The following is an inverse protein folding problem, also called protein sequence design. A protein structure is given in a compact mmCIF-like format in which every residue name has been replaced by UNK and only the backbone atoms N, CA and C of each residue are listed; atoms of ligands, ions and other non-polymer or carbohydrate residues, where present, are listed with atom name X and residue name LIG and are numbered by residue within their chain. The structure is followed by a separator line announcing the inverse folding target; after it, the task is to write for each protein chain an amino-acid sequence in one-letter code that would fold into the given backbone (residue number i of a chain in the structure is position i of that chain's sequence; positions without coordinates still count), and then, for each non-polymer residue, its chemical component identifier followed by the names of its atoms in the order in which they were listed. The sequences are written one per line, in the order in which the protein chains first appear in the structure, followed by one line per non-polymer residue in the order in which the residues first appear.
data_IF_260408215169
#
_entry.id   IF_260408215169
#
_cell.length_a   1.000
_cell.length_b   1.000
_cell.length_c   1.000
_cell.angle_alpha   90.00
_cell.angle_beta   90.00
_cell.angle_gamma   90.00
#
_symmetry.space_group_name_H-M   'P 1'
#
loop_
_entity.id
_entity.type
_entity.pdbx_description
1 polymer ?
#
# COMPACT_ATOMS: atom_id res chain seq x y z
N UNK A 1 -6.99 3.20 -0.07
CA UNK A 1 -6.77 2.62 -1.65
C UNK A 1 -7.12 1.56 -1.50
N UNK A 2 -6.24 0.22 -0.57
CA UNK A 2 -6.70 -0.91 -0.44
C UNK A 2 -7.71 -1.39 -0.47
N UNK A 3 -9.11 -1.24 0.27
CA UNK A 3 -10.58 -1.29 -0.30
C UNK A 3 -10.95 -1.17 -1.86
N UNK A 4 -10.61 -0.40 -1.65
CA UNK A 4 -11.27 0.60 -3.80
C UNK A 4 -10.20 0.35 -4.44
N UNK A 5 -9.25 -0.98 -4.03
CA UNK A 5 -8.45 -1.62 -5.11
C UNK A 5 -9.27 -3.15 -5.15
N UNK A 6 -9.66 -3.30 -3.83
CA UNK A 6 -10.34 -4.92 -3.50
C UNK A 6 -11.89 -4.70 -4.19
N UNK A 7 -12.37 -3.51 -3.85
CA UNK A 7 -14.05 -3.79 -5.02
C UNK A 7 -13.80 -3.44 -6.58
N UNK A 8 -12.86 -2.54 -6.60
CA UNK A 8 -12.46 -2.44 -7.89
C UNK A 8 -12.49 -3.89 -8.87
N UNK A 9 -11.23 -4.77 -8.40
CA UNK A 9 -10.46 -6.07 -8.56
C UNK A 9 -11.41 -7.22 -8.71
N UNK A 10 -12.81 -7.07 -7.70
CA UNK A 10 -13.38 -8.67 -7.40
C UNK A 10 -14.96 -7.94 -7.94
N UNK A 11 -15.60 -7.07 -8.16
CA UNK A 11 -17.05 -5.89 -8.35
C UNK A 11 -16.69 -5.48 -9.70
N UNK A 12 -15.82 -5.17 -10.37
CA UNK A 12 -15.64 -5.08 -11.93
C UNK A 12 -15.03 -5.30 -12.53
N UNK A 13 -15.05 -5.86 -14.11
CA UNK A 13 -14.72 -6.57 -15.07
C UNK A 13 -13.50 -5.43 -15.24
N UNK A 14 -12.73 -4.59 -14.37
CA UNK A 14 -11.87 -3.68 -15.26
C UNK A 14 -10.69 -4.44 -14.97
N UNK A 15 -9.95 -4.72 -16.00
CA UNK A 15 -8.44 -4.82 -16.35
C UNK A 15 -7.71 -4.30 -15.08
N UNK A 16 -6.95 -5.24 -14.48
CA UNK A 16 -6.09 -5.12 -13.04
C UNK A 16 -5.22 -4.11 -13.66
N UNK A 17 -4.15 -3.63 -14.33
CA UNK A 17 -3.39 -2.57 -14.86
C UNK A 17 -4.31 -1.20 -14.76
N UNK A 18 -5.21 -1.19 -14.91
CA UNK A 18 -6.74 0.07 -14.77
C UNK A 18 -6.68 0.57 -13.56
N UNK A 19 -7.46 -0.89 -12.96
CA UNK A 19 -7.66 -0.56 -11.14
C UNK A 19 -6.47 -0.56 -10.30
N UNK A 20 -5.34 -0.36 -10.68
CA UNK A 20 -4.07 -0.45 -9.72
C UNK A 20 -3.52 1.16 -10.46
N UNK A 21 -3.50 1.77 -12.16
CA UNK A 21 -3.74 3.09 -11.83
C UNK A 21 -5.30 3.95 -11.33
N UNK A 22 -5.68 3.57 -11.21
CA UNK A 22 -6.86 3.80 -10.55
C UNK A 22 -6.77 4.50 -8.85
N UNK A 23 -6.22 3.37 -8.03
CA UNK A 23 -5.70 2.97 -6.52
C UNK A 23 -4.76 3.98 -6.89
N UNK A 24 -3.54 4.13 -7.54
CA UNK A 24 -2.65 5.03 -7.35
C UNK A 24 -3.47 6.53 -7.66
N UNK A 25 -4.32 7.27 -8.32
CA UNK A 25 -4.63 8.41 -8.68
C UNK A 25 -5.50 8.59 -7.63
N UNK A 26 -6.08 8.11 -7.02
CA UNK A 26 -6.76 7.51 -5.19
C UNK A 26 -5.64 8.39 -4.38
N UNK A 27 -4.70 7.75 -4.41
CA UNK A 27 -3.78 7.87 -3.36
C UNK A 27 -2.86 9.17 -3.44
N UNK A 28 -3.13 9.86 -4.63
CA UNK A 28 -2.37 11.35 -5.38
C UNK A 28 -2.64 12.42 -4.02
N UNK A 29 -4.00 12.41 -4.29
CA UNK A 29 -4.52 13.89 -3.28
C UNK A 29 -4.42 13.68 -2.11
N UNK A 30 -4.52 12.03 -1.36
CA UNK A 30 -4.12 12.20 -0.02
C UNK A 30 -2.58 11.88 0.23
N UNK A 31 -1.92 11.66 -0.37
CA UNK A 31 -0.33 11.72 -0.45
C UNK A 31 0.26 13.02 -0.45
N UNK A 32 -0.52 14.05 -1.11
CA UNK A 32 -0.48 14.94 -1.42
C UNK A 32 -0.55 16.26 0.15
N UNK A 33 -2.01 15.79 0.65
CA UNK A 33 -2.63 16.31 1.93
C UNK A 33 -1.26 16.41 2.77
N UNK A 34 -1.05 14.62 3.08
CA UNK A 34 -0.71 13.98 3.73
C UNK A 34 1.17 14.53 3.93
N UNK A 35 1.50 15.05 3.01
CA UNK A 35 2.68 15.75 2.68
C UNK A 35 2.55 16.81 3.13
N UNK A 36 2.26 17.88 2.51
CA UNK A 36 1.51 19.26 3.51
C UNK A 36 1.51 19.24 4.84
N UNK A 37 0.70 18.73 5.90
CA UNK A 37 0.79 18.59 7.15
C UNK A 37 2.28 18.19 7.57
N UNK A 38 2.43 17.21 7.22
CA UNK A 38 3.68 16.83 7.74
C UNK A 38 5.05 17.30 7.49
N UNK A 39 5.33 18.25 6.44
CA UNK A 39 5.59 19.53 6.70
C UNK A 39 6.06 20.36 7.20
N UNK A 40 4.03 20.72 7.63
CA UNK A 40 4.51 22.23 8.13
C UNK A 40 4.58 21.39 9.83
N UNK A 41 4.39 20.36 9.95
CA UNK A 41 4.29 19.90 11.84
C UNK A 41 6.25 19.76 11.61
N UNK A 42 7.04 20.03 11.27
CA UNK A 42 8.54 19.23 11.44
C UNK A 42 8.99 18.60 11.48
N UNK A 43 8.20 17.12 11.26
CA UNK A 43 7.97 15.78 11.84
C UNK A 43 9.10 15.40 10.79
N UNK A 44 9.78 16.56 9.23
CA UNK A 44 10.13 15.59 8.21
C UNK A 44 11.28 15.89 7.77
N UNK A 45 12.46 14.89 7.93
CA UNK A 45 14.04 14.88 7.43
C UNK A 45 13.84 14.99 6.20
N UNK A 46 13.75 16.12 5.46
CA UNK A 46 13.76 16.05 4.14
C UNK A 46 15.25 15.43 3.85
N UNK A 47 16.11 15.55 4.23
CA UNK A 47 17.26 15.35 3.57
C UNK A 47 17.13 13.50 3.69
N UNK A 48 16.53 13.07 4.70
CA UNK A 48 16.78 11.19 4.40
C UNK A 48 15.45 11.26 3.26
N UNK A 49 14.66 11.58 3.35
CA UNK A 49 13.43 11.88 2.16
C UNK A 49 14.12 11.75 0.83
N UNK A 50 14.92 12.73 0.48
CA UNK A 50 15.81 12.88 -0.24
C UNK A 50 16.67 11.87 -1.05
N UNK A 51 17.19 10.98 0.04
CA UNK A 51 18.05 9.50 -0.51
C UNK A 51 17.26 8.22 -0.63
N UNK A 52 15.64 8.43 -0.22
CA UNK A 52 15.33 7.14 -0.13
C UNK A 52 14.50 7.70 -1.66
N UNK A 53 14.41 8.64 -2.04
CA UNK A 53 13.53 9.75 -3.54
C UNK A 53 14.35 8.60 -4.24
N UNK A 54 15.77 9.00 -3.96
CA UNK A 54 17.00 8.30 -5.01
C UNK A 54 16.48 6.98 -5.42
N UNK A 55 16.89 6.13 -4.07
CA UNK A 55 16.47 4.98 -4.21
C UNK A 55 15.02 4.07 -4.98
N UNK A 56 14.06 4.83 -4.05
CA UNK A 56 12.61 4.81 -4.69
C UNK A 56 12.00 4.82 -6.21
N UNK A 57 12.62 6.20 -6.36
CA UNK A 57 12.27 6.33 -8.08
C UNK A 57 12.83 6.01 -9.29
N UNK A 58 13.52 4.89 -9.35
CA UNK A 58 14.20 3.75 -10.53
C UNK A 58 13.18 2.95 -9.99
N UNK A 59 13.08 1.98 -9.04
CA UNK A 59 12.97 0.89 -8.96
C UNK A 59 11.31 1.12 -9.31
N UNK A 60 10.51 2.16 -8.67
CA UNK A 60 9.11 2.73 -8.93
C UNK A 60 8.93 2.44 -10.95
N UNK A 61 10.10 3.24 -11.24
CA UNK A 61 9.65 2.70 -12.87
C UNK A 61 9.93 2.06 -13.44
N UNK A 62 11.15 1.07 -12.60
CA UNK A 62 11.39 -0.16 -13.25
C UNK A 62 10.36 -1.18 -13.26
N UNK A 63 10.00 -1.31 -11.90
CA UNK A 63 8.31 -1.84 -11.14
C UNK A 63 7.47 -1.50 -12.34
N UNK A 64 7.00 -0.29 -12.69
CA UNK A 64 6.04 0.03 -13.61
C UNK A 64 6.27 -0.71 -14.50
N UNK A 65 7.21 -0.18 -15.72
CA UNK A 65 7.63 -0.63 -16.73
C UNK A 65 7.39 -2.67 -16.80
N UNK A 66 7.85 -2.95 -15.97
CA UNK A 66 7.57 -4.21 -15.60
C UNK A 66 6.08 -5.07 -15.75
N UNK A 67 5.64 -4.08 -15.11
CA UNK A 67 4.01 -4.05 -14.52
C UNK A 67 3.27 -4.15 -15.94
N UNK A 68 3.74 -2.96 -16.95
CA UNK A 68 3.25 -2.38 -18.10
C UNK A 68 3.22 -4.01 -19.54
N UNK A 69 4.19 -4.65 -19.21
CA UNK A 69 4.94 -5.08 -20.13
C UNK A 69 4.11 -6.86 -19.83
N UNK A 70 3.63 -7.04 -18.23
CA UNK A 70 2.96 -8.54 -17.81
C UNK A 70 1.62 -8.57 -18.33
N UNK A 71 1.21 -9.36 -18.52
CA UNK A 71 -0.04 -10.24 -19.20
C UNK A 71 -0.79 -9.76 -18.29
N UNK A 72 -1.91 -9.25 -17.97
CA UNK A 72 -2.96 -8.69 -16.78
C UNK A 72 -3.77 -9.88 -15.87
N UNK A 73 -3.90 -11.26 -17.00
CA UNK A 73 -4.41 -12.18 -16.36
C UNK A 73 -3.14 -13.05 -14.75
N UNK A 74 -1.88 -12.83 -15.67
CA UNK A 74 -0.44 -12.73 -14.46
C UNK A 74 -0.49 -11.83 -13.67
N UNK A 75 -1.11 -10.76 -13.59
CA UNK A 75 -0.50 -9.82 -12.91
C UNK A 75 -2.04 -9.84 -11.89
N UNK A 76 -3.22 -10.01 -12.48
CA UNK A 76 -4.04 -10.32 -11.53
C UNK A 76 -4.18 -11.52 -10.23
N UNK A 77 -3.68 -12.62 -11.22
CA UNK A 77 -2.92 -14.02 -10.23
C UNK A 77 -2.36 -13.47 -9.03
N UNK A 78 -1.16 -12.88 -9.13
CA UNK A 78 0.00 -12.73 -8.59
C UNK A 78 -0.27 -11.67 -7.61
N UNK A 79 -1.54 -10.46 -7.64
CA UNK A 79 -2.11 -9.89 -6.58
C UNK A 79 -3.16 -10.31 -5.69
N UNK A 80 -3.38 -11.65 -6.48
CA UNK A 80 -4.59 -12.20 -5.55
C UNK A 80 -3.55 -12.88 -4.44
N UNK A 81 -2.67 -13.70 -4.73
CA UNK A 81 -1.98 -14.65 -3.91
C UNK A 81 -1.29 -13.50 -3.34
N UNK A 82 -0.99 -12.39 -3.68
CA UNK A 82 -0.41 -11.48 -2.23
C UNK A 82 -1.74 -11.36 -1.59
N UNK A 83 -2.63 -10.61 -1.41
CA UNK A 83 -3.79 -10.10 -0.88
C UNK A 83 -3.83 -11.32 -0.08
N UNK A 84 -3.81 -12.43 -0.43
CA UNK A 84 -4.58 -13.58 0.35
C UNK A 84 -3.44 -13.85 1.67
N UNK A 85 -2.23 -14.23 0.95
CA UNK A 85 -0.96 -14.24 1.51
C UNK A 85 -1.24 -13.02 3.20
N UNK A 86 -1.14 -11.36 3.11
CA UNK A 86 -0.98 -10.58 3.66
C UNK A 86 -2.53 -10.77 4.68
N UNK A 87 -3.51 -10.88 3.76
CA UNK A 87 -4.93 -11.35 4.46
C UNK A 87 -4.53 -12.47 6.09
N UNK A 88 -3.71 -13.60 5.22
CA UNK A 88 -3.61 -14.74 6.43
C UNK A 88 -2.70 -14.14 7.67
N UNK A 89 -1.57 -13.75 7.24
CA UNK A 89 -0.53 -13.15 8.01
C UNK A 89 -1.15 -12.38 9.21
N UNK A 90 -2.07 -11.18 8.69
CA UNK A 90 -2.60 -10.27 8.76
C UNK A 90 -3.77 -10.77 10.14
N UNK A 91 -4.48 -11.92 9.84
CA UNK A 91 -5.22 -12.48 11.22
C UNK A 91 -4.30 -13.45 11.65
N UNK A 92 -3.26 -14.25 11.32
CA UNK A 92 -2.49 -14.80 12.09
C UNK A 92 -1.51 -14.09 13.31
N UNK A 93 -0.95 -12.77 12.96
CA UNK A 93 -1.03 -12.13 13.75
C UNK A 93 -2.12 -11.09 14.86
N UNK A 94 -3.18 -11.10 14.38
CA UNK A 94 -4.23 -10.52 15.10
C UNK A 94 -4.59 -11.93 16.20
N UNK A 95 -4.68 -12.99 15.61
CA UNK A 95 -4.93 -14.26 16.50
C UNK A 95 -3.65 -14.56 17.72
N UNK A 96 -2.76 -14.54 17.23
CA UNK A 96 -1.42 -14.81 18.49
C UNK A 96 -1.01 -13.95 19.18
N UNK A 97 -1.76 -12.27 18.63
CA UNK A 97 -1.12 -11.42 19.49
C UNK A 97 -2.91 -10.90 20.40
N UNK A 98 -2.75 -12.06 21.64
CA UNK A 98 -3.54 -12.11 22.89
C UNK A 98 -3.25 -10.76 23.13
N UNK A 99 -4.27 -9.47 23.65
CA UNK A 99 -3.83 -8.54 23.89
C UNK A 99 -3.92 -8.77 25.21
N UNK A 100 -2.27 -8.50 25.55
CA UNK A 100 -1.60 -8.36 26.65
C UNK A 100 -2.30 -7.36 27.41
N UNK A 101 -3.76 -8.18 28.36
CA UNK A 101 -4.32 -7.17 29.54
C UNK A 101 -3.14 -6.24 30.21
N UNK A 102 -3.47 -5.18 29.51
CA UNK A 102 -2.40 -3.70 31.15
C UNK A 102 -3.47 -4.06 31.83
N UNK A 103 -3.15 -4.54 32.70
CA UNK A 103 -3.21 -4.97 34.65
C UNK A 103 -2.08 -3.86 35.15
N UNK A 104 -2.82 -1.96 34.91
CA UNK A 104 -2.39 -1.38 35.52
C UNK A 104 -3.38 -1.54 37.08
N UNK A 105 -3.51 -2.27 38.01
CA UNK A 105 -4.19 -2.06 39.15
C UNK A 105 -3.09 -0.99 40.06
N UNK A 106 -4.32 -0.15 40.52
CA UNK A 106 -3.64 0.74 41.97
C UNK A 106 -2.50 0.96 41.90
N UNK A 107 -2.54 2.38 42.43
CA UNK A 107 -2.74 3.45 43.67
C UNK A 107 -2.69 4.48 43.43
#
# INVERSE_FOLDING_TARGET
GFILLVYLSVFTEIPQDIAQGINLLFFLPIALLSLVIHIKNKLTDLKLVGKYLILGLPCAVVGSYVAGITDVAVLRKLFGIFVLYIGINQLYVSFTNKPCKKGSDSK
#
